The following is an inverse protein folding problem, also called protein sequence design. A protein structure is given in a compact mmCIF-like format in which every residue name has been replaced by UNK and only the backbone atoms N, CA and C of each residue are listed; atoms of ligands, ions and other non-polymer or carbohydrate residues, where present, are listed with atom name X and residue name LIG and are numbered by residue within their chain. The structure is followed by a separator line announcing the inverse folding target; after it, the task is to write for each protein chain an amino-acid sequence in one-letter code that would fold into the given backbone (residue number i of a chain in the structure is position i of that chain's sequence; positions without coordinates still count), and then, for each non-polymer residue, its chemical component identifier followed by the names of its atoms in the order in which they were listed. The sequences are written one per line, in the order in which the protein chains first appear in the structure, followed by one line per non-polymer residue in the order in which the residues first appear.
data_IF_163897830833
#
_entry.id   IF_163897830833
#
_cell.length_a   1.000
_cell.length_b   1.000
_cell.length_c   1.000
_cell.angle_alpha   90.00
_cell.angle_beta   90.00
_cell.angle_gamma   90.00
#
_symmetry.space_group_name_H-M   'P 1'
#
loop_
_entity.id
_entity.type
_entity.pdbx_description
1 polymer ?
#
# COMPACT_ATOMS: atom_id res chain seq x y z
N UNK A 1 22.03 4.41 13.90
CA UNK A 1 21.11 4.62 12.86
C UNK A 1 19.74 3.48 13.24
N UNK A 2 18.36 4.01 13.12
CA UNK A 2 17.49 3.18 13.12
C UNK A 2 16.83 2.53 11.61
N UNK A 3 16.38 1.25 11.73
CA UNK A 3 15.93 0.86 10.91
C UNK A 3 14.93 1.36 10.16
N UNK A 4 14.72 2.16 9.12
CA UNK A 4 13.98 2.66 8.22
C UNK A 4 13.06 2.07 7.79
N UNK A 5 13.24 0.56 7.64
CA UNK A 5 12.06 -0.40 7.32
C UNK A 5 10.98 -1.08 8.14
N UNK A 6 11.32 -0.57 9.58
CA UNK A 6 10.55 -0.67 11.07
C UNK A 6 9.97 0.27 11.56
N UNK A 7 8.47 0.05 11.80
CA UNK A 7 7.63 0.98 12.28
C UNK A 7 7.44 0.88 13.55
N UNK A 8 6.57 1.17 14.43
CA UNK A 8 5.91 1.17 15.57
C UNK A 8 5.89 -0.90 15.90
N UNK A 9 4.49 -0.95 14.84
CA UNK A 9 3.57 -1.89 14.83
C UNK A 9 4.13 -3.28 13.79
N UNK A 10 4.46 -2.28 12.66
CA UNK A 10 4.80 -3.29 11.36
C UNK A 10 6.30 -3.01 11.19
N UNK A 11 7.39 -4.14 10.18
CA UNK A 11 8.31 -3.85 9.45
C UNK A 11 8.27 -4.82 8.23
N UNK A 12 8.94 -3.75 6.91
CA UNK A 12 8.88 -4.16 5.72
C UNK A 12 9.91 -5.19 5.05
N UNK A 13 9.71 -6.20 4.56
CA UNK A 13 10.61 -7.57 4.22
C UNK A 13 10.48 -7.29 2.62
N UNK A 14 11.60 -8.11 2.12
CA UNK A 14 11.66 -8.76 1.11
C UNK A 14 10.50 -9.78 0.70
N UNK A 15 10.06 -9.88 -0.63
CA UNK A 15 8.60 -10.78 -0.72
C UNK A 15 9.36 -11.97 -0.78
N UNK A 16 8.23 -13.29 -0.24
CA UNK A 16 8.39 -14.09 0.04
C UNK A 16 7.39 -14.84 -1.09
N UNK A 17 8.17 -15.40 -2.34
CA UNK A 17 7.10 -15.76 -3.34
C UNK A 17 5.98 -16.64 -3.40
N UNK A 18 6.36 -17.76 -2.53
CA UNK A 18 5.78 -18.83 -1.48
C UNK A 18 4.94 -18.64 -0.53
N UNK A 19 5.26 -17.95 0.46
CA UNK A 19 4.73 -17.57 1.46
C UNK A 19 3.44 -16.30 1.15
N UNK A 20 3.85 -15.51 0.56
CA UNK A 20 2.82 -14.05 -0.12
C UNK A 20 1.81 -14.79 -1.27
N UNK A 21 2.22 -15.78 -1.99
CA UNK A 21 0.98 -16.71 -3.09
C UNK A 21 0.21 -17.48 -2.16
N UNK A 22 0.73 -18.13 -1.36
CA UNK A 22 -0.63 -18.87 -0.23
C UNK A 22 -1.72 -17.72 0.25
N UNK A 23 -0.77 -16.61 0.78
CA UNK A 23 -1.88 -15.98 1.30
C UNK A 23 -2.57 -15.11 0.80
N UNK A 24 -1.97 -14.30 -0.84
CA UNK A 24 -2.56 -13.90 -1.79
C UNK A 24 -3.68 -15.14 -2.35
N UNK A 25 -3.76 -16.07 -2.05
CA UNK A 25 -4.67 -17.18 -2.75
C UNK A 25 -5.90 -16.99 -1.22
N UNK A 26 -5.70 -16.80 -0.40
CA UNK A 26 -6.42 -17.02 0.37
C UNK A 26 -6.93 -15.54 0.59
N UNK A 27 -6.27 -14.58 0.48
CA UNK A 27 -6.91 -13.01 0.26
C UNK A 27 -8.23 -12.63 -0.42
N UNK A 28 -7.73 -13.38 -1.98
CA UNK A 28 -8.61 -13.06 -3.17
C UNK A 28 -10.23 -14.33 -2.59
N UNK A 29 -10.15 -15.02 -1.95
CA UNK A 29 -11.25 -15.78 -1.52
C UNK A 29 -12.37 -14.52 -0.72
N UNK A 30 -11.54 -13.61 -0.08
CA UNK A 30 -12.31 -12.42 0.80
C UNK A 30 -12.63 -11.73 -0.06
N UNK A 31 -14.41 -11.64 -0.71
CA UNK A 31 -15.21 -10.75 -1.13
C UNK A 31 -14.90 -8.96 -0.97
N UNK A 32 -14.92 -8.75 0.84
CA UNK A 32 -14.82 -7.67 1.11
C UNK A 32 -13.17 -6.61 0.69
N UNK A 33 -12.36 -7.34 0.77
CA UNK A 33 -10.92 -7.20 0.99
C UNK A 33 -10.98 -6.82 -0.74
N UNK A 34 -10.77 -7.80 -1.41
CA UNK A 34 -11.13 -7.60 -2.91
C UNK A 34 -11.63 -6.39 -3.73
N UNK A 35 -12.99 -6.28 -2.77
CA UNK A 35 -13.65 -4.77 -3.34
C UNK A 35 -13.01 -3.95 -2.77
N UNK A 36 -12.31 -3.47 -1.31
CA UNK A 36 -11.64 -2.61 -1.37
C UNK A 36 -10.18 -2.19 -2.11
N UNK A 37 -10.04 -3.63 -2.35
CA UNK A 37 -8.27 -3.24 -3.35
C UNK A 37 -8.71 -3.04 -4.43
N UNK A 38 -9.29 -3.78 -5.31
CA UNK A 38 -9.17 -3.87 -6.94
C UNK A 38 -10.18 -3.25 -7.38
N UNK A 39 -10.21 -2.33 -8.60
CA UNK A 39 -11.45 -2.11 -9.46
C UNK A 39 -12.03 -2.89 -10.24
N UNK A 40 -10.87 -4.11 -10.59
CA UNK A 40 -11.72 -5.38 -11.65
C UNK A 40 -12.52 -5.96 -10.62
N UNK A 41 -13.69 -6.98 -11.30
CA UNK A 41 -14.03 -7.90 -10.48
C UNK A 41 -13.38 -8.86 -10.09
N UNK A 42 -13.64 -9.31 -9.17
CA UNK A 42 -12.92 -10.38 -8.55
C UNK A 42 -13.00 -11.81 -8.75
N UNK A 43 -11.57 -12.49 -9.34
CA UNK A 43 -11.55 -13.71 -10.14
C UNK A 43 -10.45 -14.44 -8.76
N UNK A 44 -11.06 -15.68 -8.81
CA UNK A 44 -10.84 -17.06 -8.02
C UNK A 44 -10.00 -17.29 -8.83
N UNK A 45 -8.73 -17.65 -8.36
CA UNK A 45 -7.13 -18.50 -9.25
C UNK A 45 -6.66 -19.33 -8.07
N UNK A 46 -6.41 -20.46 -8.45
CA UNK A 46 -5.92 -21.33 -7.88
C UNK A 46 -4.40 -20.86 -7.42
N UNK A 47 -4.09 -21.66 -6.59
CA UNK A 47 -2.74 -21.31 -5.78
C UNK A 47 -1.94 -21.22 -6.55
N UNK A 48 -1.33 -22.31 -7.20
CA UNK A 48 -0.49 -22.57 -8.92
C UNK A 48 -0.44 -21.54 -9.58
N UNK A 49 -1.60 -20.78 -10.00
CA UNK A 49 -1.64 -19.68 -10.76
C UNK A 49 -1.43 -18.50 -10.11
N UNK A 50 -1.61 -18.25 -8.79
CA UNK A 50 -1.54 -16.85 -7.96
C UNK A 50 0.00 -17.10 -7.49
N UNK A 51 0.77 -17.99 -8.03
CA UNK A 51 2.35 -18.21 -7.36
C UNK A 51 2.82 -18.15 -8.58
N UNK A 52 2.51 -18.38 -9.98
CA UNK A 52 3.33 -18.43 -11.00
C UNK A 52 3.23 -16.43 -11.42
N UNK A 53 1.79 -16.47 -11.43
CA UNK A 53 2.16 -15.08 -11.56
C UNK A 53 2.74 -14.22 -10.90
N UNK A 54 3.10 -14.43 -9.67
CA UNK A 54 3.54 -13.55 -8.53
C UNK A 54 5.01 -13.54 -8.53
N UNK A 55 5.51 -15.19 -8.72
CA UNK A 55 7.35 -15.26 -9.35
C UNK A 55 7.30 -14.35 -10.31
N UNK A 56 6.65 -14.46 -11.74
CA UNK A 56 6.84 -13.58 -12.93
C UNK A 56 6.83 -11.82 -12.63
N UNK A 57 6.07 -11.43 -11.83
CA UNK A 57 6.21 -10.07 -11.19
C UNK A 57 7.09 -9.77 -10.12
N UNK A 58 7.81 -10.57 -9.63
CA UNK A 58 8.79 -10.47 -8.42
C UNK A 58 10.36 -10.14 -9.67
N UNK A 59 10.33 -11.23 -10.57
CA UNK A 59 11.16 -11.78 -11.29
C UNK A 59 11.28 -10.27 -12.70
N UNK A 60 10.46 -9.94 -13.11
CA UNK A 60 10.20 -8.79 -13.63
C UNK A 60 10.03 -7.44 -13.45
N UNK A 61 10.55 -7.25 -12.21
CA UNK A 61 10.02 -6.42 -11.14
C UNK A 61 10.89 -5.06 -11.67
N UNK A 62 10.40 -4.07 -11.93
CA UNK A 62 11.51 -2.53 -12.45
C UNK A 62 12.30 -1.79 -11.74
N UNK A 63 13.39 -1.54 -12.03
CA UNK A 63 14.04 -0.81 -11.20
C UNK A 63 12.80 0.44 -10.29
N UNK A 64 12.09 0.43 -10.89
CA UNK A 64 11.08 2.13 -10.46
C UNK A 64 9.90 1.57 -9.61
N UNK A 65 9.97 -0.07 -9.36
CA UNK A 65 9.00 -0.53 -8.42
C UNK A 65 9.66 -0.75 -7.18
N UNK A 66 9.61 -0.67 -5.72
CA UNK A 66 9.87 -0.74 -4.77
C UNK A 66 8.70 -1.52 -3.98
N UNK A 67 8.71 -3.04 -4.02
CA UNK A 67 7.05 -4.20 -3.49
C UNK A 67 8.11 -4.96 -2.36
N UNK A 68 7.61 -4.54 -1.24
CA UNK A 68 7.70 -5.33 0.08
C UNK A 68 6.18 -6.25 0.92
N UNK A 69 7.06 -7.10 1.60
CA UNK A 69 6.02 -7.48 2.64
C UNK A 69 5.59 -6.78 4.14
N UNK A 70 4.25 -7.12 4.04
CA UNK A 70 4.44 -5.96 5.01
C UNK A 70 4.19 -7.34 6.31
N UNK A 71 5.00 -7.25 7.80
CA UNK A 71 5.28 -8.33 8.73
C UNK A 71 5.05 -7.42 10.24
N UNK A 72 4.03 -8.11 10.74
CA UNK A 72 3.97 -7.58 12.40
C UNK A 72 5.51 -7.63 13.26
N UNK A 73 5.63 -6.89 14.27
CA UNK A 73 6.79 -6.88 15.12
C UNK A 73 6.27 -7.44 15.92
N UNK A 74 5.22 -8.09 16.71
CA UNK A 74 5.26 -9.02 17.30
C UNK A 74 5.71 -10.76 17.57
N UNK A 75 5.39 -10.98 16.06
CA UNK A 75 5.41 -12.47 16.03
C UNK A 75 6.10 -12.69 14.77
N UNK A 76 5.99 -11.19 13.72
CA UNK A 76 6.75 -11.56 12.50
C UNK A 76 5.75 -12.57 11.41
N UNK A 77 4.28 -11.84 11.85
CA UNK A 77 3.41 -12.70 10.89
C UNK A 77 3.03 -11.91 9.25
N UNK A 78 2.86 -12.07 8.53
CA UNK A 78 2.34 -11.71 7.75
C UNK A 78 1.33 -10.85 7.32
N UNK A 79 0.80 -9.89 6.61
CA UNK A 79 -0.31 -8.77 7.03
C UNK A 79 -0.66 -8.54 5.89
N UNK A 80 -0.05 -8.62 4.64
CA UNK A 80 -0.26 -7.57 3.17
C UNK A 80 1.01 -7.34 2.47
N UNK A 81 0.67 -6.70 1.87
CA UNK A 81 2.08 -5.98 1.22
C UNK A 81 1.74 -4.68 0.78
N UNK A 82 2.74 -3.73 0.26
CA UNK A 82 3.07 -2.54 -0.38
C UNK A 82 3.81 -2.42 -1.03
N UNK A 83 3.29 -1.60 -2.06
CA UNK A 83 4.31 -0.94 -3.52
C UNK A 83 4.47 0.14 -3.65
N UNK A 84 5.22 1.02 -4.39
CA UNK A 84 5.92 2.21 -4.14
C UNK A 84 6.56 2.04 -6.00
N UNK A 85 5.46 2.49 -6.74
CA UNK A 85 6.13 2.91 -8.30
C UNK A 85 6.39 4.17 -8.33
N UNK A 86 7.57 4.49 -8.94
CA UNK A 86 8.37 5.19 -9.28
C UNK A 86 7.75 5.69 -10.76
N UNK A 87 6.85 6.53 -10.87
CA UNK A 87 6.42 6.95 -12.70
C UNK A 87 7.03 7.90 -13.25
N UNK A 88 7.48 8.96 -12.54
CA UNK A 88 7.78 9.95 -13.30
C UNK A 88 9.66 10.29 -12.15
N UNK A 89 10.57 9.92 -12.53
CA UNK A 89 11.48 10.10 -12.18
C UNK A 89 12.20 11.79 -11.93
N UNK A 90 11.67 12.55 -13.28
CA UNK A 90 12.09 13.60 -13.26
C UNK A 90 11.36 14.79 -12.19
N UNK A 91 10.46 14.71 -12.40
CA UNK A 91 9.40 15.12 -10.94
C UNK A 91 9.62 14.61 -9.63
N UNK A 92 10.35 13.15 -9.28
CA UNK A 92 10.73 12.46 -8.27
C UNK A 92 9.21 11.88 -7.74
N UNK A 93 8.03 11.44 -8.78
CA UNK A 93 6.58 11.61 -8.04
C UNK A 93 6.85 9.67 -8.00
N UNK A 94 5.86 9.20 -7.18
CA UNK A 94 5.42 7.82 -7.19
C UNK A 94 4.23 7.70 -6.50
N UNK A 95 3.61 6.64 -7.28
CA UNK A 95 2.40 5.74 -6.61
C UNK A 95 2.53 5.03 -5.69
N UNK A 96 1.82 4.96 -4.32
CA UNK A 96 1.45 3.76 -3.60
C UNK A 96 0.36 2.93 -3.57
N UNK A 97 0.33 1.50 -3.72
CA UNK A 97 -0.20 0.87 -3.31
C UNK A 97 -0.39 0.26 -1.89
N UNK A 98 -1.26 -0.30 -1.30
CA UNK A 98 -1.53 -0.77 0.49
C UNK A 98 -2.52 -1.93 0.18
N UNK A 99 -2.29 -3.41 0.62
CA UNK A 99 -3.00 -4.58 0.89
C UNK A 99 -3.04 -4.98 2.12
N UNK A 100 -3.75 -4.69 3.06
CA UNK A 100 -4.06 -5.35 4.53
C UNK A 100 -4.74 -6.98 4.45
N UNK A 101 -4.55 -8.13 4.14
CA UNK A 101 -5.54 -8.93 3.48
C UNK A 101 -6.18 -9.66 5.08
N UNK A 102 -4.97 -9.55 6.21
CA UNK A 102 -5.69 -10.01 6.92
C UNK A 102 -6.46 -9.36 8.53
N UNK A 103 -7.69 -9.39 7.96
CA UNK A 103 -9.02 -8.78 8.25
C UNK A 103 -8.87 -8.30 10.34
N UNK A 104 -8.20 -9.40 10.95
CA UNK A 104 -8.21 -9.07 12.56
C UNK A 104 -7.22 -7.70 12.94
N UNK A 105 -6.39 -7.21 11.75
CA UNK A 105 -5.55 -6.23 12.21
C UNK A 105 -6.19 -4.54 11.35
N UNK A 106 -7.17 -4.84 10.90
CA UNK A 106 -7.89 -3.84 10.63
C UNK A 106 -8.29 -2.68 11.19
N UNK A 107 -7.84 -1.55 11.09
CA UNK A 107 -8.71 -0.21 12.11
C UNK A 107 -7.84 -0.16 13.59
N UNK A 108 -6.50 -1.01 13.51
CA UNK A 108 -5.86 -1.27 14.85
C UNK A 108 -4.68 -0.46 14.38
N UNK A 109 -4.64 0.80 13.31
CA UNK A 109 -3.34 2.02 13.22
C UNK A 109 -2.06 0.94 12.41
N UNK A 110 -2.14 -0.46 12.10
CA UNK A 110 -1.09 -1.22 11.44
C UNK A 110 -0.97 -0.34 9.53
N UNK A 111 -1.84 0.22 8.97
CA UNK A 111 -2.37 0.57 7.23
C UNK A 111 -1.28 1.94 8.11
N UNK A 112 -1.94 2.49 8.77
CA UNK A 112 -0.88 4.12 9.01
C UNK A 112 0.73 3.99 9.30
N UNK A 113 0.74 2.95 10.29
CA UNK A 113 1.84 3.00 10.54
C UNK A 113 2.86 2.08 9.32
N UNK A 114 2.41 1.70 8.46
CA UNK A 114 2.90 1.01 7.38
C UNK A 114 2.92 2.37 6.27
N UNK A 115 1.94 3.04 6.23
CA UNK A 115 2.37 4.37 5.37
C UNK A 115 3.51 5.32 5.71
N UNK A 116 3.49 5.26 7.11
CA UNK A 116 4.71 6.05 7.45
C UNK A 116 5.86 5.51 7.60
N UNK A 117 6.11 4.50 7.21
CA UNK A 117 7.36 3.51 7.13
C UNK A 117 7.48 3.87 5.61
N UNK A 118 7.03 3.26 4.38
CA UNK A 118 7.15 3.89 3.04
C UNK A 118 7.42 5.41 2.58
N UNK A 119 6.56 6.01 3.42
CA UNK A 119 6.94 7.54 3.63
C UNK A 119 8.29 7.85 3.69
N UNK A 120 8.46 7.53 4.78
CA UNK A 120 10.06 7.56 5.42
C UNK A 120 11.17 7.10 4.46
N UNK A 121 10.65 5.94 4.06
CA UNK A 121 11.60 5.26 2.73
C UNK A 121 11.92 5.78 1.63
N UNK A 122 10.61 6.33 1.10
CA UNK A 122 10.12 7.65 -0.12
C UNK A 122 10.73 8.48 -0.13
N UNK A 123 11.07 9.23 0.92
CA UNK A 123 11.41 10.94 0.98
C UNK A 123 13.12 10.85 1.47
N UNK A 124 13.65 9.74 2.30
CA UNK A 124 15.05 9.30 2.50
C UNK A 124 15.49 8.51 1.87
N UNK A 125 15.16 7.67 1.43
CA UNK A 125 16.27 6.81 0.35
C UNK A 125 15.55 6.85 -0.98
N UNK A 126 14.78 6.63 -1.21
CA UNK A 126 14.45 6.94 -2.75
C UNK A 126 14.87 8.87 -3.34
N UNK A 127 14.55 9.55 -2.60
CA UNK A 127 15.12 10.69 -2.20
C UNK A 127 13.74 11.25 -3.68
N UNK A 128 12.27 10.69 -3.23
CA UNK A 128 11.14 11.46 -4.02
C UNK A 128 10.72 12.70 -3.41
N UNK A 129 10.08 13.51 -4.20
CA UNK A 129 9.13 14.86 -3.63
C UNK A 129 8.09 14.85 -3.64
N UNK A 130 7.18 13.74 -4.05
CA UNK A 130 5.78 13.32 -3.80
C UNK A 130 5.61 11.88 -3.48
N UNK A 131 4.13 11.54 -2.85
CA UNK A 131 3.91 9.99 -2.68
C UNK A 131 2.11 10.18 -3.31
N UNK A 132 1.91 9.95 -4.13
CA UNK A 132 0.44 9.70 -4.34
C UNK A 132 -0.16 8.46 -4.49
N UNK A 133 -1.56 8.56 -4.01
CA UNK A 133 -2.20 7.31 -3.81
C UNK A 133 -3.93 7.34 -4.45
N UNK A 134 -5.04 6.01 -4.98
CA UNK A 134 -5.79 6.53 -4.86
C UNK A 134 -6.81 5.97 -4.06
N UNK A 135 -8.16 6.14 -3.78
CA UNK A 135 -8.55 4.96 -2.69
C UNK A 135 -10.49 5.41 -3.00
N UNK A 136 -10.84 3.98 -2.66
CA UNK A 136 -12.38 4.12 -3.33
C UNK A 136 -13.72 4.99 -2.51
N UNK A 137 -13.94 5.80 -2.37
CA UNK A 137 -15.17 6.77 -1.54
C UNK A 137 -16.00 5.79 -0.46
N UNK A 138 -16.13 4.89 -0.95
CA UNK A 138 -16.51 3.67 0.75
C UNK A 138 -15.78 2.69 1.21
N UNK A 139 -14.20 3.42 0.91
CA UNK A 139 -13.22 2.99 2.36
C UNK A 139 -12.85 3.76 3.32
N UNK A 140 -13.96 4.53 3.91
CA UNK A 140 -13.38 5.16 5.02
C UNK A 140 -12.42 4.85 5.90
N UNK A 141 -12.07 3.71 6.39
CA UNK A 141 -11.15 3.25 6.82
C UNK A 141 -9.56 3.48 6.21
N UNK A 142 -9.09 3.51 4.93
CA UNK A 142 -8.45 3.36 4.47
C UNK A 142 -7.93 5.19 4.20
N UNK A 143 -9.14 5.87 3.89
CA UNK A 143 -9.40 7.21 3.98
C UNK A 143 -8.86 8.07 5.24
N UNK A 144 -9.24 7.51 6.34
CA UNK A 144 -8.89 7.88 7.81
C UNK A 144 -7.18 7.48 7.99
N UNK A 145 -6.50 6.12 7.37
CA UNK A 145 -5.71 5.91 7.46
C UNK A 145 -4.56 6.97 6.89
N UNK A 146 -4.93 7.38 5.56
CA UNK A 146 -3.88 7.92 4.77
C UNK A 146 -3.96 9.36 5.39
N UNK A 147 -4.94 10.13 5.63
CA UNK A 147 -5.23 11.33 6.72
C UNK A 147 -4.76 11.44 7.68
N UNK A 148 -3.99 10.36 8.32
CA UNK A 148 -3.39 10.19 9.51
C UNK A 148 -1.91 9.79 9.48
N UNK A 149 -1.36 9.92 8.08
CA UNK A 149 -0.23 9.45 7.50
C UNK A 149 0.33 10.91 6.97
N UNK A 150 -0.30 11.57 6.97
CA UNK A 150 -0.07 13.49 6.17
C UNK A 150 -0.23 13.57 5.06
N UNK A 151 -1.38 12.30 4.04
CA UNK A 151 -1.75 12.56 2.57
C UNK A 151 -3.04 13.51 2.83
N UNK A 152 -3.03 14.51 2.39
CA UNK A 152 -4.54 15.14 1.82
C UNK A 152 -5.19 15.26 0.36
N UNK A 153 -6.30 15.44 0.59
CA UNK A 153 -7.32 15.23 -0.66
C UNK A 153 -6.60 16.15 -1.49
N UNK A 154 -6.74 15.74 -3.26
CA UNK A 154 -6.24 16.66 -4.34
C UNK A 154 -6.88 16.47 -5.70
N UNK A 155 -8.04 15.66 -5.24
CA UNK A 155 -9.33 15.82 -6.69
C UNK A 155 -10.32 14.27 -6.01
N UNK A 156 -11.18 13.85 -7.57
CA UNK A 156 -11.71 13.22 -7.13
C UNK A 156 -12.59 12.85 -8.58
N UNK A 157 -12.45 11.63 -8.54
CA UNK A 157 -12.94 11.42 -9.94
C UNK A 157 -14.65 10.66 -9.91
N UNK A 158 -15.28 11.22 -10.64
CA UNK A 158 -16.50 11.17 -10.03
C UNK A 158 -17.47 9.64 -11.06
N UNK A 159 -17.93 9.07 -10.35
CA UNK A 159 -18.71 7.71 -11.02
C UNK A 159 -18.33 6.55 -11.40
N UNK A 160 -16.69 6.50 -10.75
CA UNK A 160 -16.08 6.10 -12.14
C UNK A 160 -15.79 4.37 -12.00
N UNK A 161 -16.33 3.64 -10.68
CA UNK A 161 -16.97 2.84 -10.20
C UNK A 161 -18.27 2.25 -9.94
N UNK A 162 -18.60 0.85 -10.66
CA UNK A 162 -20.38 0.37 -10.40
C UNK A 162 -20.18 -0.60 -9.85
N UNK A 163 -20.36 -0.85 -8.63
CA UNK A 163 -20.17 -1.79 -7.66
C UNK A 163 -21.80 -1.87 -7.31
N UNK A 164 -22.28 -3.43 -6.79
CA UNK A 164 -23.58 -3.17 -6.46
C UNK A 164 -24.63 -2.43 -6.93
N UNK A 165 -25.02 -1.94 -8.24
CA UNK A 165 -25.49 -0.96 -8.82
C UNK A 165 -25.36 -0.07 -7.99
N UNK A 166 -24.37 0.42 -7.36
CA UNK A 166 -23.98 2.30 -7.38
C UNK A 166 -22.91 2.18 -8.45
N UNK A 167 -22.96 3.67 -8.57
CA UNK A 167 -21.78 4.37 -8.69
C UNK A 167 -21.29 5.56 -7.74
N UNK A 168 -19.83 4.84 -7.66
CA UNK A 168 -18.98 5.28 -6.95
C UNK A 168 -17.53 5.89 -7.08
N UNK A 169 -17.39 7.21 -6.24
CA UNK A 169 -16.13 7.95 -6.81
C UNK A 169 -14.41 7.44 -6.30
N UNK A 170 -13.81 7.70 -6.98
CA UNK A 170 -12.30 7.47 -6.68
C UNK A 170 -11.71 8.94 -6.09
N UNK A 171 -11.12 8.72 -4.83
CA UNK A 171 -10.70 10.20 -4.27
C UNK A 171 -8.72 10.20 -4.77
N UNK A 172 -8.67 10.94 -5.23
CA UNK A 172 -6.78 11.34 -5.03
C UNK A 172 -6.27 11.98 -3.94
N UNK A 173 -5.02 11.24 -3.19
CA UNK A 173 -4.75 12.13 -2.61
C UNK A 173 -2.94 12.30 -2.62
N UNK A 174 -2.59 13.13 -1.97
CA UNK A 174 -0.90 12.73 -2.12
C UNK A 174 -0.26 13.66 -0.91
N UNK A 175 0.91 13.53 -0.92
CA UNK A 175 1.60 14.10 0.27
C UNK A 175 3.07 14.23 -0.32
N UNK A 176 3.73 15.73 0.13
CA UNK A 176 4.89 16.30 -0.23
C UNK A 176 5.99 15.98 0.73
N UNK A 177 6.98 15.74 0.19
CA UNK A 177 8.29 16.00 1.31
C UNK A 177 8.48 16.97 1.73
N UNK A 178 7.52 18.43 1.40
CA UNK A 178 7.89 19.64 2.30
C UNK A 178 6.95 18.88 3.77
N UNK A 179 5.96 18.28 3.51
CA UNK A 179 4.86 18.11 4.22
C UNK A 179 4.85 17.23 5.10
N UNK A 180 5.80 16.14 4.78
CA UNK A 180 5.99 15.16 5.30
C UNK A 180 7.16 15.73 6.53
N UNK A 181 7.99 16.19 5.64
CA UNK A 181 9.49 17.08 7.10
C UNK A 181 8.99 17.79 8.10
N UNK A 182 7.75 18.78 7.75
CA UNK A 182 7.39 19.70 8.60
C UNK A 182 6.49 18.66 9.51
N UNK A 183 6.08 17.55 9.41
CA UNK A 183 5.46 16.65 10.49
C UNK A 183 6.22 15.62 11.14
N UNK A 184 7.05 15.19 10.54
CA UNK A 184 7.89 14.01 10.96
C UNK A 184 9.74 14.15 10.83
N UNK A 185 10.11 15.06 10.12
CA UNK A 185 11.52 15.14 9.80
C UNK A 185 12.48 15.54 11.44
N UNK A 186 12.14 16.34 12.35
CA UNK A 186 12.69 16.17 13.94
C UNK A 186 13.03 14.85 14.38
N UNK A 187 12.05 13.86 13.99
CA UNK A 187 12.41 12.29 14.79
C UNK A 187 12.79 11.29 13.42
N UNK A 188 13.15 11.76 12.44
CA UNK A 188 13.77 11.02 11.84
C UNK A 188 15.22 11.37 11.15
N UNK A 189 15.96 12.40 12.03
CA UNK A 189 17.53 12.24 12.57
C UNK A 189 18.08 11.72 13.18
#
# INVERSE_FOLDING_TARGET
MNDILKGELVRLSALDADEISKAFARWRRDSEFMRLLSWSPNQLQSDKAAKNWLEKEIEEQSVNQHWFSIRTLADDRLLGDIDLYVYNWPGRDAFVGLGIGEREFWGKGYGTDVMRVILRYAFTEVNLNRVTLDVFEYNPRAIRSYEKAGFRHEGRQRQILNKEGKRWDMLFMGILREEWMERYGERAS
#
